data_IF_185259132228
#
_entry.id   IF_185259132228
#
_cell.length_a   1.000
_cell.length_b   1.000
_cell.length_c   1.000
_cell.angle_alpha   90.00
_cell.angle_beta   90.00
_cell.angle_gamma   90.00
#
_symmetry.space_group_name_H-M   'P 1'
#
loop_
_entity.id
_entity.type
_entity.pdbx_description
1 polymer ?
#
# COMPACT_ATOMS: atom_id res chain seq x y z
N UNK A 1 12.31 -18.59 25.93
CA UNK A 1 12.78 -17.80 25.64
C UNK A 1 13.31 -17.44 24.28
N UNK A 2 13.82 -19.04 23.91
CA UNK A 2 15.13 -18.99 22.28
C UNK A 2 13.52 -19.18 21.29
N UNK A 3 12.75 -19.67 21.74
CA UNK A 3 11.23 -19.64 20.72
C UNK A 3 10.63 -18.24 20.15
N UNK A 4 10.50 -17.30 21.33
CA UNK A 4 10.45 -16.23 20.92
C UNK A 4 10.65 -15.00 20.17
N UNK A 5 12.23 -15.19 20.56
CA UNK A 5 13.17 -15.13 20.07
C UNK A 5 13.38 -15.07 18.48
N UNK A 6 13.17 -16.30 18.30
CA UNK A 6 13.17 -16.87 16.78
C UNK A 6 12.32 -16.33 16.32
N UNK A 7 10.65 -16.35 16.66
CA UNK A 7 9.28 -15.80 16.45
C UNK A 7 9.48 -14.50 15.87
N UNK A 8 10.29 -13.48 16.40
CA UNK A 8 10.42 -11.87 16.21
C UNK A 8 11.44 -11.89 14.63
N UNK A 9 12.39 -12.66 15.08
CA UNK A 9 13.37 -12.58 14.33
C UNK A 9 12.89 -13.09 12.41
N UNK A 10 11.90 -14.15 12.60
CA UNK A 10 10.96 -14.54 11.47
C UNK A 10 10.38 -13.28 10.83
N UNK A 11 9.80 -12.87 12.08
CA UNK A 11 8.82 -11.46 11.64
C UNK A 11 9.05 -10.54 11.08
N UNK A 12 10.43 -9.94 11.94
CA UNK A 12 11.51 -8.86 11.08
C UNK A 12 11.93 -8.94 9.53
N UNK A 13 12.31 -10.08 9.63
CA UNK A 13 12.27 -10.83 8.52
C UNK A 13 11.27 -11.17 7.52
N UNK A 14 10.50 -11.16 7.70
CA UNK A 14 9.29 -10.85 6.58
C UNK A 14 8.67 -9.56 6.47
N UNK A 15 8.58 -8.78 7.41
CA UNK A 15 8.53 -7.38 7.03
C UNK A 15 9.11 -6.53 6.26
N UNK A 16 10.83 -6.98 6.43
CA UNK A 16 11.67 -6.68 5.33
C UNK A 16 11.47 -6.96 3.94
N UNK A 17 11.19 -8.20 3.77
CA UNK A 17 10.97 -8.49 2.28
C UNK A 17 9.40 -8.39 1.61
N UNK A 18 8.33 -8.11 2.54
CA UNK A 18 7.12 -8.35 2.24
C UNK A 18 6.57 -7.15 2.89
N UNK A 19 7.05 -5.74 1.81
CA UNK A 19 6.21 -4.51 2.38
C UNK A 19 4.57 -4.48 2.40
N UNK A 20 4.01 -4.02 3.89
CA UNK A 20 2.82 -4.20 4.31
C UNK A 20 2.88 -5.12 5.56
N UNK A 21 3.73 -6.02 5.55
CA UNK A 21 3.58 -6.97 6.33
C UNK A 21 3.02 -6.55 7.73
N UNK A 22 1.91 -6.38 8.93
CA UNK A 22 1.84 -5.65 10.10
C UNK A 22 2.80 -6.31 11.20
N UNK A 23 1.71 -5.74 12.41
CA UNK A 23 1.91 -6.61 13.69
C UNK A 23 0.87 -6.30 14.90
N UNK A 24 1.00 -6.43 16.04
CA UNK A 24 -0.55 -5.95 16.65
C UNK A 24 -0.34 -4.69 17.41
N UNK A 25 0.51 -3.82 16.94
CA UNK A 25 0.81 -2.36 17.23
C UNK A 25 0.52 -1.55 15.52
N UNK A 26 0.39 -2.24 14.77
CA UNK A 26 0.09 -1.28 13.26
C UNK A 26 -1.13 -0.47 13.35
N UNK A 27 -0.86 0.52 13.25
CA UNK A 27 -2.07 1.95 13.05
C UNK A 27 -3.01 1.38 12.24
N UNK A 28 -4.02 2.20 12.17
CA UNK A 28 -5.56 2.10 11.27
C UNK A 28 -4.77 2.99 10.04
N UNK A 29 -4.32 4.00 10.35
CA UNK A 29 -3.41 4.62 9.22
C UNK A 29 -2.44 4.28 8.43
N UNK A 30 -1.62 3.02 8.42
CA UNK A 30 -0.80 2.32 8.44
C UNK A 30 -1.13 1.42 7.52
N UNK A 31 -2.05 0.83 8.16
CA UNK A 31 -2.95 -0.31 7.41
C UNK A 31 -3.58 0.20 6.22
N UNK A 32 -4.31 1.21 6.27
CA UNK A 32 -4.88 2.30 4.92
C UNK A 32 -4.14 2.30 4.19
N UNK A 33 -2.81 3.03 4.50
CA UNK A 33 -1.99 3.41 3.72
C UNK A 33 -1.22 2.22 2.95
N UNK A 34 -0.83 1.14 3.45
CA UNK A 34 -1.11 -0.46 2.11
C UNK A 34 -2.04 -0.70 1.61
N UNK A 35 -3.14 -0.23 1.89
CA UNK A 35 -4.14 -1.09 1.13
C UNK A 35 -4.45 -0.34 -0.02
N UNK A 36 -4.46 1.03 0.40
CA UNK A 36 -4.73 1.82 -1.32
C UNK A 36 -3.41 2.27 -2.16
N UNK A 37 -2.08 1.79 -1.35
CA UNK A 37 -0.90 1.56 -2.61
C UNK A 37 -1.20 0.02 -3.02
N UNK A 38 -1.47 -1.32 -2.35
CA UNK A 38 -2.06 -2.51 -2.94
C UNK A 38 -2.88 -2.50 -4.09
N UNK A 39 -4.05 -1.45 -4.01
CA UNK A 39 -4.83 -1.12 -4.65
C UNK A 39 -4.23 -0.30 -5.82
N UNK A 40 -3.84 0.70 -6.00
CA UNK A 40 -2.95 1.02 -6.95
C UNK A 40 -2.08 1.02 -8.25
N UNK A 41 -1.21 -0.06 -6.99
CA UNK A 41 -0.61 -1.07 -7.96
C UNK A 41 -1.09 -1.88 -8.53
N UNK A 42 -2.14 -2.53 -7.78
CA UNK A 42 -2.96 -3.78 -8.94
C UNK A 42 -3.74 -3.39 -10.07
N UNK A 43 -4.13 -1.62 -9.96
CA UNK A 43 -5.31 -1.19 -10.86
C UNK A 43 -4.05 -0.61 -12.58
N UNK A 44 -2.64 -0.04 -11.90
CA UNK A 44 -1.65 0.32 -13.14
C UNK A 44 -1.23 -1.20 -13.19
N UNK A 45 -0.89 -2.26 -12.68
CA UNK A 45 -0.66 -3.47 -12.84
C UNK A 45 -0.94 -4.07 -13.49
N UNK A 46 -2.33 -4.57 -14.09
CA UNK A 46 -3.05 -5.35 -14.79
C UNK A 46 -3.77 -4.35 -16.04
N UNK A 47 -3.32 -4.58 -17.31
CA UNK A 47 -3.62 -3.65 -18.73
C UNK A 47 -5.38 -3.31 -18.70
N UNK A 48 -6.07 -4.65 -18.57
CA UNK A 48 -7.48 -4.52 -18.67
C UNK A 48 -7.88 -4.05 -17.71
N UNK A 49 -7.23 -3.92 -16.58
CA UNK A 49 -7.89 -2.59 -15.33
C UNK A 49 -8.08 -1.36 -15.47
N UNK A 50 -6.37 -1.34 -15.95
CA UNK A 50 -6.08 0.61 -16.08
C UNK A 50 -6.61 0.70 -17.53
N UNK A 51 -7.16 0.07 -18.57
CA UNK A 51 -8.08 0.66 -19.41
C UNK A 51 -9.43 0.78 -19.22
N UNK A 52 -9.71 -0.04 -18.27
CA UNK A 52 -11.11 0.35 -17.98
C UNK A 52 -11.37 1.44 -17.08
N UNK A 53 -10.21 1.57 -16.11
CA UNK A 53 -10.49 3.21 -15.52
C UNK A 53 -9.82 4.06 -16.35
N UNK A 54 -9.03 4.18 -17.27
CA UNK A 54 -9.30 5.33 -17.86
C UNK A 54 -10.46 5.36 -18.85
N UNK A 55 -11.22 4.76 -19.65
CA UNK A 55 -11.95 4.74 -20.37
C UNK A 55 -13.54 5.46 -19.63
N UNK A 56 -13.85 4.75 -18.30
CA UNK A 56 -14.53 5.34 -17.10
C UNK A 56 -14.31 6.62 -16.89
N UNK A 57 -12.83 7.32 -17.09
CA UNK A 57 -12.66 8.83 -16.42
C UNK A 57 -12.02 9.36 -17.81
N UNK A 58 -12.01 9.38 -18.59
CA UNK A 58 -12.20 9.42 -20.20
C UNK A 58 -11.30 10.34 -20.69
N UNK A 59 -9.76 9.86 -20.37
CA UNK A 59 -8.72 10.26 -20.13
C UNK A 59 -7.87 9.44 -20.77
N UNK A 60 -6.21 9.87 -21.13
CA UNK A 60 -5.34 8.58 -21.45
C UNK A 60 -4.44 7.73 -20.54
N UNK A 61 -4.56 6.06 -20.50
CA UNK A 61 -4.20 5.53 -19.90
C UNK A 61 -3.13 6.02 -18.86
N UNK A 62 -2.18 7.06 -19.92
CA UNK A 62 -0.91 7.32 -19.63
C UNK A 62 -1.16 8.44 -18.59
N UNK A 63 -1.50 9.26 -18.49
CA UNK A 63 -2.12 10.25 -17.75
C UNK A 63 -2.78 9.57 -16.21
N UNK A 64 -3.99 8.41 -16.22
CA UNK A 64 -4.39 7.87 -15.18
C UNK A 64 -3.98 7.06 -14.58
N UNK A 65 -2.60 6.21 -15.52
CA UNK A 65 -1.28 5.61 -14.77
C UNK A 65 -1.18 6.41 -13.52
N UNK A 66 -0.51 8.02 -14.21
CA UNK A 66 0.67 9.22 -13.56
C UNK A 66 -0.42 9.18 -12.24
N UNK A 67 -1.53 9.83 -12.16
CA UNK A 67 -2.36 9.83 -11.18
C UNK A 67 -2.37 8.86 -10.49
N UNK A 68 -2.66 7.61 -10.68
CA UNK A 68 -2.82 6.61 -10.06
C UNK A 68 -1.30 7.04 -8.94
N UNK A 69 0.15 6.79 -9.56
CA UNK A 69 0.78 6.58 -8.69
C UNK A 69 0.94 7.66 -8.14
N UNK A 70 1.08 8.93 -8.67
CA UNK A 70 0.75 10.05 -7.30
C UNK A 70 -0.06 10.15 -6.37
N UNK A 71 -1.04 9.53 -6.30
CA UNK A 71 -2.23 8.64 -5.04
C UNK A 71 -1.69 8.03 -4.44
N UNK A 72 -0.43 7.22 -4.72
CA UNK A 72 0.28 6.28 -3.47
C UNK A 72 0.88 6.90 -2.55
N UNK A 73 1.14 8.35 -2.88
CA UNK A 73 2.26 8.94 -1.66
C UNK A 73 1.41 9.40 -0.41
N UNK A 74 0.31 9.94 -0.68
CA UNK A 74 -0.82 10.62 0.13
C UNK A 74 -2.23 9.89 -0.08
N UNK A 75 -2.30 8.85 -0.75
CA UNK A 75 -3.76 8.68 -1.02
C UNK A 75 -4.62 7.90 0.05
N UNK A 76 -4.04 7.38 1.19
CA UNK A 76 -4.91 7.57 2.86
C UNK A 76 -5.10 8.80 3.66
N UNK A 77 -4.78 10.03 2.99
CA UNK A 77 -4.75 11.70 3.28
C UNK A 77 -3.54 11.51 4.08
N UNK A 78 -3.15 12.32 5.31
CA UNK A 78 -2.06 13.20 6.28
C UNK A 78 -1.32 12.15 7.14
N UNK A 79 -0.62 11.22 7.62
CA UNK A 79 -0.74 10.44 8.90
C UNK A 79 -1.25 11.56 10.48
N UNK A 80 -1.91 10.52 10.91
CA UNK A 80 -2.23 11.83 11.96
C UNK A 80 -0.83 12.20 12.58
N UNK A 81 -1.34 13.11 13.59
CA UNK A 81 -0.76 14.01 14.36
C UNK A 81 -0.27 13.34 15.16
N UNK A 82 1.22 13.26 15.38
CA UNK A 82 1.52 11.95 16.61
C UNK A 82 1.32 12.40 18.08
N UNK A 83 0.00 11.25 18.60
CA UNK A 83 0.10 11.22 19.90
C UNK A 83 1.09 10.43 20.75
N UNK A 84 2.11 11.62 21.20
CA UNK A 84 2.58 11.05 22.63
C UNK A 84 1.82 10.97 23.32
#
# INVERSE_FOLDING_TARGET
>A
MADKLRTLQNLEAMQARYIGTGHADTTKYEWLSNIVRDSYASYIGHPPMLSYMAVGMGESKEKVRATMIEKMVRGAGNPPETQE
#
